data_IF_852386301898
#
_entry.id   IF_852386301898
#
_cell.length_a   1.000
_cell.length_b   1.000
_cell.length_c   1.000
_cell.angle_alpha   90.00
_cell.angle_beta   90.00
_cell.angle_gamma   90.00
#
_symmetry.space_group_name_H-M   'P 1'
#
loop_
_entity.id
_entity.type
_entity.pdbx_description
1 polymer ?
#
# COMPACT_ATOMS: atom_id res chain seq x y z
N UNK A 1 -16.26 9.86 29.14
CA UNK A 1 -16.20 10.21 27.85
C UNK A 1 -14.78 9.42 27.13
N UNK A 2 -15.28 8.31 26.37
CA UNK A 2 -13.85 7.73 25.85
C UNK A 2 -13.25 8.47 25.01
N UNK A 3 -12.08 9.21 25.44
CA UNK A 3 -11.17 10.29 25.14
C UNK A 3 -10.44 9.55 23.63
N UNK A 4 -10.60 9.54 22.31
CA UNK A 4 -9.92 8.67 22.21
C UNK A 4 -8.83 8.87 21.45
N UNK A 5 -7.77 8.08 22.00
CA UNK A 5 -6.06 8.61 21.34
C UNK A 5 -6.02 8.78 20.09
N UNK A 6 -5.13 9.82 19.72
CA UNK A 6 -4.22 10.33 18.68
C UNK A 6 -3.70 8.86 18.09
N UNK A 7 -4.11 8.58 16.59
CA UNK A 7 -2.91 7.42 16.23
C UNK A 7 -1.96 7.86 14.97
N UNK A 8 -1.04 7.52 14.93
CA UNK A 8 -0.01 8.17 14.28
C UNK A 8 0.26 7.02 12.97
N UNK A 9 -0.46 7.89 11.70
CA UNK A 9 -0.10 7.78 10.45
C UNK A 9 1.32 7.71 9.86
N UNK A 10 1.70 8.87 10.35
CA UNK A 10 3.17 9.68 10.14
C UNK A 10 4.55 8.20 9.98
N UNK A 11 5.31 8.86 8.62
CA UNK A 11 6.38 7.76 8.05
C UNK A 11 7.45 8.23 8.99
N UNK A 12 7.55 8.30 10.41
CA UNK A 12 8.47 8.39 11.38
C UNK A 12 8.84 6.73 11.62
N UNK A 13 9.08 6.28 11.34
CA UNK A 13 9.89 4.67 11.64
C UNK A 13 10.56 4.05 10.73
N UNK A 14 11.25 4.22 9.76
CA UNK A 14 12.43 3.77 9.15
C UNK A 14 11.95 3.35 8.24
N UNK A 15 12.84 2.90 7.01
CA UNK A 15 12.63 1.95 5.67
C UNK A 15 12.10 0.49 6.51
N UNK A 16 11.91 -0.37 6.01
CA UNK A 16 11.28 -1.64 6.48
C UNK A 16 12.64 -2.95 6.02
N UNK A 17 13.42 -2.10 5.43
CA UNK A 17 14.90 -2.65 5.22
C UNK A 17 15.25 -2.51 6.49
N UNK A 18 15.67 -1.19 6.72
CA UNK A 18 16.05 -0.85 8.49
C UNK A 18 15.65 -1.78 9.49
N UNK A 19 14.58 -1.30 9.49
CA UNK A 19 13.92 -1.98 10.26
C UNK A 19 14.32 -3.72 10.30
N UNK A 20 14.21 -4.62 9.21
CA UNK A 20 14.33 -5.77 9.25
C UNK A 20 16.15 -6.23 9.68
N UNK A 21 17.14 -5.12 9.42
CA UNK A 21 18.69 -5.48 9.22
C UNK A 21 18.74 -4.73 10.86
N UNK A 22 17.76 -3.94 11.46
CA UNK A 22 17.99 -3.64 12.95
C UNK A 22 17.69 -4.70 14.26
N UNK A 23 16.79 -5.14 13.68
CA UNK A 23 16.21 -6.06 14.58
C UNK A 23 15.81 -7.58 14.10
N UNK A 24 16.91 -7.71 13.11
CA UNK A 24 17.32 -9.12 12.93
C UNK A 24 15.58 -9.87 12.16
N UNK A 25 15.04 -9.30 11.62
CA UNK A 25 13.26 -9.86 11.34
C UNK A 25 13.88 -10.94 9.95
N UNK A 26 13.31 -12.31 10.25
CA UNK A 26 13.28 -13.08 9.11
C UNK A 26 12.17 -13.01 7.64
N UNK A 27 11.19 -12.22 8.21
CA UNK A 27 10.30 -12.32 7.00
C UNK A 27 10.49 -11.26 6.31
N UNK A 28 10.38 -11.59 5.04
CA UNK A 28 10.70 -10.36 4.10
C UNK A 28 9.97 -10.77 2.80
N UNK A 29 9.93 -9.81 1.99
CA UNK A 29 9.12 -10.09 0.66
C UNK A 29 9.40 -10.71 -0.35
N UNK A 30 10.29 -11.42 -0.69
CA UNK A 30 11.19 -12.84 -1.03
C UNK A 30 10.94 -13.49 -0.20
N UNK A 31 11.10 -13.67 0.53
CA UNK A 31 10.95 -15.26 1.60
C UNK A 31 9.44 -16.04 1.65
N UNK A 32 9.71 -16.69 1.90
CA UNK A 32 7.85 -17.74 2.25
C UNK A 32 7.56 -17.30 3.13
N UNK A 33 7.97 -16.72 4.38
CA UNK A 33 6.85 -15.87 5.23
C UNK A 33 7.16 -14.55 4.84
N UNK A 34 6.17 -13.91 4.89
CA UNK A 34 6.11 -12.51 4.39
C UNK A 34 5.46 -11.39 5.14
N UNK A 35 5.22 -11.81 6.28
CA UNK A 35 5.06 -10.65 7.49
C UNK A 35 5.16 -11.44 8.55
N UNK A 36 6.07 -10.37 9.51
CA UNK A 36 6.80 -10.38 10.86
C UNK A 36 5.39 -10.32 11.83
N UNK A 37 4.43 -9.82 11.41
CA UNK A 37 3.48 -9.85 12.71
C UNK A 37 1.70 -10.68 12.22
N UNK A 38 1.66 -11.69 11.38
CA UNK A 38 1.25 -12.53 11.14
C UNK A 38 1.57 -13.97 10.63
N UNK A 39 0.84 -14.48 10.25
CA UNK A 39 1.31 -16.37 9.56
C UNK A 39 1.06 -16.11 8.19
N UNK A 40 1.00 -14.73 7.54
CA UNK A 40 0.44 -14.57 5.86
C UNK A 40 2.39 -15.44 5.41
N UNK A 41 2.00 -16.57 4.51
CA UNK A 41 3.24 -16.85 3.49
C UNK A 41 2.88 -16.80 2.39
N UNK A 42 3.87 -16.70 1.71
CA UNK A 42 4.04 -17.38 -0.26
C UNK A 42 3.14 -18.20 -0.85
N UNK A 43 3.16 -19.38 -0.25
CA UNK A 43 2.41 -20.61 -0.58
C UNK A 43 1.50 -21.16 0.73
N UNK A 44 0.93 -21.96 0.15
CA UNK A 44 0.52 -23.30 1.38
C UNK A 44 -1.12 -22.40 1.58
N UNK A 45 -1.98 -22.79 2.00
CA UNK A 45 -3.04 -22.44 2.93
C UNK A 45 -2.74 -21.35 4.23
N UNK A 46 -1.94 -20.74 4.42
CA UNK A 46 -1.82 -19.68 4.68
C UNK A 46 -1.10 -17.90 3.59
N UNK A 47 -1.24 -18.62 2.40
CA UNK A 47 -1.07 -18.27 0.95
C UNK A 47 -1.65 -16.53 0.91
N UNK A 48 -0.87 -15.34 0.40
CA UNK A 48 -2.23 -14.37 0.18
C UNK A 48 -2.76 -14.67 -0.97
N UNK A 49 -2.36 -15.40 -1.84
CA UNK A 49 -3.85 -16.24 -2.82
C UNK A 49 -4.63 -14.98 -3.80
N UNK A 50 -5.45 -15.39 -3.94
CA UNK A 50 -6.30 -14.26 -4.89
C UNK A 50 -6.94 -13.25 -3.83
N UNK A 51 -7.02 -13.35 -2.35
CA UNK A 51 -8.11 -12.73 -1.61
C UNK A 51 -7.38 -12.41 -0.73
N UNK A 52 -6.96 -10.67 -1.07
CA UNK A 52 -5.91 -9.68 0.04
C UNK A 52 -7.06 -9.55 1.14
N UNK A 53 -8.56 -10.17 1.16
CA UNK A 53 -9.34 -9.61 2.73
C UNK A 53 -9.39 -10.49 3.42
N UNK A 54 -8.33 -11.80 3.31
CA UNK A 54 -7.94 -13.67 4.45
C UNK A 54 -7.22 -12.68 4.98
N UNK A 55 -8.34 -13.03 6.39
CA UNK A 55 -7.37 -12.65 7.66
C UNK A 55 -6.33 -13.78 8.48
N UNK A 56 -5.15 -13.35 8.22
CA UNK A 56 -4.41 -13.89 8.95
C UNK A 56 -4.16 -13.88 10.76
N UNK A 57 -3.87 -14.66 10.90
CA UNK A 57 -3.43 -14.92 12.53
C UNK A 57 -2.19 -14.45 13.04
N UNK A 58 -2.61 -13.35 14.05
CA UNK A 58 -1.69 -12.63 14.28
C UNK A 58 -0.51 -13.32 15.42
N UNK A 59 0.53 -12.71 15.08
CA UNK A 59 1.49 -13.61 16.02
C UNK A 59 1.65 -13.07 17.54
N UNK A 60 1.78 -13.64 18.69
CA UNK A 60 1.64 -13.25 20.01
C UNK A 60 3.09 -12.42 20.62
N UNK A 61 3.47 -11.73 21.18
CA UNK A 61 5.01 -10.92 21.48
C UNK A 61 5.88 -12.17 21.23
N UNK A 62 5.75 -13.14 22.28
CA UNK A 62 6.96 -14.76 22.41
C UNK A 62 7.09 -14.75 20.82
N UNK A 63 5.80 -14.92 20.12
CA UNK A 63 5.76 -16.03 18.90
C UNK A 63 6.81 -14.91 17.77
N UNK A 64 6.52 -13.53 18.25
CA UNK A 64 7.38 -12.69 17.35
C UNK A 64 9.18 -12.65 17.41
N UNK A 65 9.20 -12.54 19.07
CA UNK A 65 10.16 -12.96 19.93
C UNK A 65 11.43 -14.24 19.44
N UNK A 66 10.49 -15.45 19.50
CA UNK A 66 10.97 -17.03 19.14
C UNK A 66 11.26 -16.77 17.45
N UNK A 67 10.34 -16.36 16.89
CA UNK A 67 10.44 -17.32 15.41
C UNK A 67 10.39 -16.30 14.51
N UNK A 68 10.12 -14.85 14.99
CA UNK A 68 9.98 -13.90 13.52
C UNK A 68 11.63 -12.80 13.25
N UNK A 69 12.30 -13.11 14.70
CA UNK A 69 13.57 -12.33 14.81
C UNK A 69 14.46 -13.80 14.65
N UNK A 70 15.45 -13.22 14.05
CA UNK A 70 16.54 -14.29 14.21
C UNK A 70 17.49 -14.81 15.59
N UNK A 71 18.33 -15.26 15.67
CA UNK A 71 19.02 -16.19 16.83
C UNK A 71 19.56 -14.84 17.37
N UNK A 72 20.35 -13.83 16.75
CA UNK A 72 20.86 -12.84 17.76
C UNK A 72 19.70 -11.29 17.01
N UNK A 73 19.38 -11.80 18.95
CA UNK A 73 17.76 -10.27 19.13
C UNK A 73 18.82 -9.42 19.40
N UNK A 74 17.80 -8.28 18.97
CA UNK A 74 17.97 -6.91 19.08
C UNK A 74 18.17 -6.65 20.64
N UNK A 75 18.87 -5.94 21.11
CA UNK A 75 18.74 -5.52 23.04
C UNK A 75 17.02 -4.70 23.29
N UNK A 76 17.22 -4.12 22.39
CA UNK A 76 15.76 -3.18 22.35
C UNK A 76 14.85 -4.02 22.64
N UNK A 77 14.72 -5.39 21.76
CA UNK A 77 13.44 -6.83 21.68
C UNK A 77 13.11 -6.86 23.05
N UNK A 78 13.87 -7.66 24.02
CA UNK A 78 14.32 -7.81 25.14
C UNK A 78 13.32 -6.43 26.06
N UNK A 79 13.37 -5.46 26.10
CA UNK A 79 13.23 -4.53 26.79
C UNK A 79 11.30 -4.86 27.27
N UNK A 80 11.08 -4.66 28.47
CA UNK A 80 9.67 -5.18 28.90
C UNK A 80 8.68 -4.43 28.55
N UNK A 81 8.87 -3.05 27.78
CA UNK A 81 8.27 -2.27 27.53
C UNK A 81 8.18 -2.27 25.92
N UNK A 82 8.79 -2.80 25.71
CA UNK A 82 8.74 -2.93 23.61
C UNK A 82 8.17 -3.68 23.56
N UNK A 83 7.56 -3.83 22.44
CA UNK A 83 6.82 -4.70 21.95
C UNK A 83 6.41 -4.10 20.98
N UNK A 84 7.33 -5.26 19.94
CA UNK A 84 7.37 -5.09 18.19
C UNK A 84 6.23 -4.73 17.23
N UNK A 85 5.01 -5.80 17.82
CA UNK A 85 4.12 -5.23 17.02
C UNK A 85 3.28 -3.65 17.07
N UNK A 86 3.57 -3.20 18.30
CA UNK A 86 3.45 -1.46 18.20
C UNK A 86 3.96 -1.17 17.62
N UNK A 87 5.43 -1.27 18.02
CA UNK A 87 6.58 -0.59 17.62
C UNK A 87 7.27 -0.35 16.13
N UNK A 88 7.06 -2.08 16.00
CA UNK A 88 7.68 -1.71 14.43
C UNK A 88 6.41 -2.23 13.59
N UNK A 89 6.76 -0.66 12.54
CA UNK A 89 5.53 -0.37 11.35
C UNK A 89 5.88 0.05 10.09
N UNK A 90 5.61 -1.19 9.23
CA UNK A 90 5.73 -1.19 7.90
C UNK A 90 5.66 0.41 7.51
N UNK A 91 6.19 0.42 6.64
CA UNK A 91 6.34 2.48 6.28
C UNK A 91 5.55 2.48 5.18
N UNK A 92 4.40 3.72 4.83
CA UNK A 92 3.60 3.62 4.10
C UNK A 92 3.97 4.06 2.49
N UNK A 93 5.64 4.91 2.83
CA UNK A 93 6.42 4.69 1.64
C UNK A 93 7.05 3.75 0.85
N UNK A 94 7.21 3.03 1.24
CA UNK A 94 7.89 1.78 0.45
C UNK A 94 6.69 0.52 -0.06
N UNK A 95 5.58 0.48 0.88
CA UNK A 95 4.66 0.03 0.70
C UNK A 95 3.65 0.10 0.03
N UNK A 96 3.10 1.58 -0.27
CA UNK A 96 2.14 2.14 -0.75
C UNK A 96 2.68 3.37 -1.59
N UNK A 97 3.51 4.29 -1.54
CA UNK A 97 3.95 4.60 -2.50
C UNK A 97 4.78 4.22 -3.39
N UNK A 98 6.23 3.67 -3.04
CA UNK A 98 7.16 2.99 -3.72
C UNK A 98 7.18 1.69 -4.20
N UNK A 99 5.63 0.60 -3.89
CA UNK A 99 5.73 -0.54 -4.05
C UNK A 99 3.75 -0.71 -4.65
N UNK A 100 2.83 -0.68 -4.38
CA UNK A 100 1.66 -0.71 -4.33
C UNK A 100 1.30 0.34 -5.82
N UNK A 101 1.40 1.55 -5.43
CA UNK A 101 1.27 2.78 -6.48
C UNK A 101 1.96 2.56 -8.24
N UNK A 102 3.40 2.19 -7.67
CA UNK A 102 4.32 1.43 -9.10
C UNK A 102 3.63 0.76 -10.17
N UNK A 103 3.58 -0.66 -9.66
CA UNK A 103 2.55 -1.46 -10.17
C UNK A 103 1.02 -0.93 -10.40
N UNK A 104 0.19 -0.68 -10.03
CA UNK A 104 -1.13 0.51 -10.24
C UNK A 104 -0.75 1.45 -10.81
N UNK A 105 -0.16 2.11 -11.16
CA UNK A 105 -0.04 3.30 -11.85
C UNK A 105 -0.01 2.87 -13.27
N UNK A 106 1.30 1.97 -13.14
CA UNK A 106 1.69 1.17 -14.40
C UNK A 106 0.89 0.27 -15.02
N UNK A 107 -0.09 -0.04 -14.62
CA UNK A 107 -0.67 -1.25 -15.21
C UNK A 107 -2.08 -0.27 -15.89
N UNK A 108 -2.53 0.67 -14.81
CA UNK A 108 -3.14 1.97 -15.67
C UNK A 108 -2.78 1.96 -16.79
N UNK A 109 -1.53 2.84 -16.81
CA UNK A 109 -0.78 3.23 -17.74
C UNK A 109 -0.82 2.91 -18.65
N UNK A 110 -1.03 1.49 -18.78
CA UNK A 110 -0.94 0.45 -20.09
C UNK A 110 -2.05 0.47 -20.60
N UNK A 111 -2.93 0.00 -19.68
CA UNK A 111 -4.34 -0.31 -20.00
C UNK A 111 -5.23 1.28 -20.79
N UNK A 112 -4.75 2.54 -20.32
CA UNK A 112 -5.12 3.33 -20.81
C UNK A 112 -4.59 3.64 -22.41
N UNK A 113 -2.96 3.08 -22.41
CA UNK A 113 -2.71 2.98 -23.88
C UNK A 113 -3.10 1.89 -24.78
N UNK A 114 -3.36 0.53 -24.45
CA UNK A 114 -4.26 -1.01 -25.20
C UNK A 114 -5.45 -0.19 -25.48
N UNK A 115 -6.22 1.00 -24.83
CA UNK A 115 -7.58 1.35 -25.21
C UNK A 115 -7.83 2.34 -25.95
N UNK A 116 -6.60 2.89 -26.75
CA UNK A 116 -5.93 3.73 -27.44
C UNK A 116 -7.04 5.98 -26.88
N UNK A 117 -6.44 5.65 -25.45
CA UNK A 117 -7.04 6.87 -25.15
C UNK A 117 -5.66 7.72 -25.07
N UNK A 118 -4.76 7.67 -25.81
CA UNK A 118 -3.98 8.88 -25.96
C UNK A 118 -3.68 8.75 -27.40
N UNK A 119 -4.93 7.96 -28.27
CA UNK A 119 -5.17 8.08 -29.49
C UNK A 119 -4.29 7.12 -30.10
N UNK A 120 -4.40 6.58 -31.17
CA UNK A 120 -4.03 5.47 -32.03
C UNK A 120 -2.38 5.27 -32.18
N UNK A 121 -1.67 4.77 -31.49
CA UNK A 121 -0.19 5.66 -31.47
C UNK A 121 0.57 4.33 -30.92
N UNK A 122 1.45 4.00 -31.21
CA UNK A 122 2.68 3.42 -31.02
C UNK A 122 3.24 3.46 -29.35
N UNK A 123 3.79 2.38 -28.67
CA UNK A 123 3.76 2.48 -26.79
C UNK A 123 4.44 3.78 -26.95
N UNK A 124 5.70 4.26 -27.77
CA UNK A 124 6.37 5.25 -27.00
C UNK A 124 5.72 6.80 -27.62
N UNK A 125 4.77 7.12 -28.51
CA UNK A 125 4.20 8.19 -29.12
C UNK A 125 3.47 8.11 -27.74
N UNK A 126 2.53 6.99 -27.29
CA UNK A 126 1.77 7.42 -26.27
C UNK A 126 2.07 8.10 -25.13
N UNK A 127 3.30 6.89 -24.38
CA UNK A 127 3.72 7.41 -23.48
C UNK A 127 4.02 8.49 -23.23
N UNK A 128 4.79 9.31 -24.20
CA UNK A 128 4.81 10.88 -24.64
C UNK A 128 3.75 11.88 -24.36
N UNK A 129 2.71 11.60 -25.69
CA UNK A 129 1.75 12.16 -25.09
C UNK A 129 0.61 12.19 -23.83
N UNK A 130 0.63 10.89 -22.86
CA UNK A 130 0.46 10.40 -21.50
C UNK A 130 1.64 11.69 -20.53
N UNK A 131 2.75 11.80 -20.79
CA UNK A 131 3.84 12.49 -20.01
C UNK A 131 3.49 14.23 -20.47
N UNK A 132 2.89 14.58 -21.84
CA UNK A 132 2.29 16.14 -21.78
C UNK A 132 0.86 16.88 -21.17
N UNK A 133 -0.10 15.42 -21.45
CA UNK A 133 -1.35 15.71 -20.76
C UNK A 133 -1.08 15.52 -18.91
N UNK A 134 0.06 14.62 -18.37
CA UNK A 134 0.01 14.82 -16.75
C UNK A 134 0.89 16.05 -16.95
N UNK A 135 1.33 16.51 -17.62
CA UNK A 135 2.21 18.12 -17.51
C UNK A 135 0.67 19.11 -17.16
N UNK A 136 0.06 19.39 -18.48
CA UNK A 136 -0.93 20.27 -18.00
C UNK A 136 -2.34 19.73 -17.46
N UNK A 137 -2.16 19.02 -16.46
CA UNK A 137 -3.42 18.50 -16.02
C UNK A 137 -2.44 18.66 -14.43
N UNK A 138 -1.27 18.30 -14.12
CA UNK A 138 -0.50 19.04 -12.60
C UNK A 138 -0.56 20.50 -12.90
N UNK A 139 -0.23 21.19 -13.89
CA UNK A 139 -0.10 22.25 -14.15
C UNK A 139 -1.53 23.28 -13.57
N UNK A 140 -2.52 22.66 -14.38
CA UNK A 140 -4.02 23.73 -14.19
C UNK A 140 -4.04 23.40 -12.49
N UNK A 141 -3.81 22.17 -11.85
CA UNK A 141 -4.37 22.02 -10.62
C UNK A 141 -3.28 22.66 -9.57
N UNK A 142 -2.22 23.65 -10.11
CA UNK A 142 -1.32 23.95 -9.10
C UNK A 142 -0.60 22.98 -8.45
N UNK A 143 -0.09 21.83 -9.14
CA UNK A 143 0.79 20.83 -8.39
C UNK A 143 1.86 20.34 -8.65
N UNK A 144 3.08 21.09 -7.90
CA UNK A 144 4.43 20.99 -8.63
C UNK A 144 4.62 19.43 -8.68
N UNK A 145 5.53 19.35 -9.32
CA UNK A 145 6.34 17.63 -10.09
C UNK A 145 7.64 17.76 -10.93
N UNK A 146 8.35 17.01 -10.32
CA UNK A 146 9.20 16.54 -10.89
C UNK A 146 9.49 15.49 -12.37
N UNK A 147 8.47 14.95 -12.26
CA UNK A 147 8.58 13.81 -13.71
C UNK A 147 8.73 14.93 -14.86
N UNK A 148 9.76 14.10 -15.74
CA UNK A 148 10.20 14.18 -16.94
C UNK A 148 9.27 13.73 -18.27
N UNK A 149 9.49 13.38 -18.95
CA UNK A 149 8.57 12.37 -19.86
C UNK A 149 8.68 11.16 -19.72
N UNK A 150 7.76 10.41 -19.52
CA UNK A 150 7.89 9.14 -19.33
C UNK A 150 8.22 7.77 -20.63
N UNK A 151 9.55 7.61 -20.58
CA UNK A 151 9.82 6.62 -21.47
C UNK A 151 9.58 5.28 -21.07
N UNK A 152 9.43 4.23 -22.27
CA UNK A 152 9.56 2.96 -21.76
C UNK A 152 10.21 2.64 -20.92
N UNK A 153 11.31 3.05 -20.58
CA UNK A 153 12.68 2.65 -19.48
C UNK A 153 12.33 2.98 -18.18
N UNK A 154 11.11 3.97 -17.89
CA UNK A 154 10.34 4.30 -16.74
C UNK A 154 9.23 2.47 -16.58
N UNK A 155 8.95 2.47 -17.59
CA UNK A 155 8.15 1.23 -17.35
C UNK A 155 8.79 0.10 -17.55
N UNK A 156 9.33 -0.58 -16.05
CA UNK A 156 10.06 -1.70 -15.97
C UNK A 156 8.78 -2.96 -16.33
N UNK A 157 9.74 -3.97 -16.96
CA UNK A 157 9.07 -5.27 -17.15
C UNK A 157 7.99 -4.95 -18.24
N UNK A 158 8.33 -4.20 -19.64
CA UNK A 158 8.01 -4.21 -20.51
C UNK A 158 8.17 -5.32 -21.56
N UNK A 159 9.08 -6.10 -21.40
CA UNK A 159 9.25 -7.52 -22.07
C UNK A 159 7.79 -8.42 -21.68
N UNK A 160 7.82 -9.07 -23.00
CA UNK A 160 6.61 -10.47 -23.16
C UNK A 160 6.83 -11.50 -21.52
N UNK A 161 5.82 -11.22 -20.70
CA UNK A 161 6.17 -12.32 -19.64
C UNK A 161 5.94 -11.08 -18.07
N UNK A 162 6.13 -10.07 -18.14
CA UNK A 162 6.15 -8.84 -16.92
C UNK A 162 4.97 -8.68 -16.75
N UNK A 163 4.88 -8.19 -15.21
CA UNK A 163 3.89 -7.00 -15.08
C UNK A 163 4.15 -5.48 -14.93
N UNK A 164 3.53 -4.62 -15.66
CA UNK A 164 3.69 -2.96 -15.52
C UNK A 164 3.82 -2.70 -14.44
N UNK A 165 5.15 -1.68 -14.51
CA UNK A 165 5.62 -1.24 -13.58
C UNK A 165 5.67 0.24 -13.57
N UNK A 166 5.47 1.39 -13.41
CA UNK A 166 6.02 2.44 -13.30
C UNK A 166 6.75 3.09 -12.42
N UNK A 167 7.89 3.79 -12.41
CA UNK A 167 8.61 3.86 -11.42
C UNK A 167 9.11 5.45 -11.20
N UNK A 168 7.80 5.96 -10.36
CA UNK A 168 7.86 7.08 -10.14
C UNK A 168 8.70 7.47 -8.37
N UNK A 169 9.27 8.82 -8.29
CA UNK A 169 9.25 8.94 -6.52
C UNK A 169 7.62 9.15 -6.13
N UNK A 170 7.73 9.07 -4.84
CA UNK A 170 6.77 8.98 -3.97
C UNK A 170 5.59 9.69 -3.75
N UNK A 171 6.33 10.80 -4.01
CA UNK A 171 4.88 11.95 -3.92
C UNK A 171 4.82 12.40 -6.10
N UNK A 172 5.51 12.03 -6.57
CA UNK A 172 5.18 12.26 -8.18
C UNK A 172 4.08 11.03 -8.21
N UNK A 173 4.07 9.69 -7.62
CA UNK A 173 3.23 8.68 -7.85
C UNK A 173 2.45 9.02 -7.58
N UNK A 174 1.67 10.28 -6.40
CA UNK A 174 0.75 10.51 -5.60
C UNK A 174 -0.24 11.08 -6.80
N UNK A 175 0.21 12.04 -7.24
CA UNK A 175 0.45 13.07 -8.82
C UNK A 175 -0.50 12.41 -9.49
N UNK A 176 0.91 11.62 -9.84
CA UNK A 176 0.03 10.55 -11.45
C UNK A 176 -1.44 9.68 -11.12
N UNK A 177 -1.14 9.00 -9.76
CA UNK A 177 -2.59 8.45 -9.51
C UNK A 177 -3.60 9.43 -9.62
N UNK A 178 -3.56 10.41 -9.55
CA UNK A 178 -4.93 11.19 -9.84
C UNK A 178 -4.85 11.86 -11.18
N UNK A 179 -4.22 11.83 -11.55
CA UNK A 179 -4.15 12.21 -13.35
C UNK A 179 -4.69 10.62 -14.03
N UNK A 180 -4.13 9.22 -13.28
CA UNK A 180 -4.84 8.30 -14.33
C UNK A 180 -6.11 7.91 -14.07
N UNK A 181 -6.86 8.08 -12.27
CA UNK A 181 -7.88 8.09 -12.30
C UNK A 181 -8.50 9.12 -13.13
N UNK A 182 -8.33 10.36 -13.56
CA UNK A 182 -9.14 11.15 -14.06
C UNK A 182 -9.14 10.74 -15.69
N UNK A 183 -8.27 10.08 -16.46
CA UNK A 183 -8.44 9.92 -17.22
C UNK A 183 -8.95 8.25 -17.29
N UNK A 184 -9.01 7.07 -16.04
CA UNK A 184 -9.81 5.99 -16.46
C UNK A 184 -11.12 6.73 -16.19
N UNK A 185 -11.85 7.70 -15.26
CA UNK A 185 -13.25 8.17 -15.11
C UNK A 185 -13.86 8.63 -16.34
N UNK A 186 -12.62 9.43 -17.24
CA UNK A 186 -13.15 9.82 -19.04
C UNK A 186 -13.53 7.99 -19.46
N UNK A 187 -12.55 7.24 -19.37
CA UNK A 187 -12.56 6.34 -20.53
C UNK A 187 -14.25 5.41 -19.91
N UNK A 188 -13.97 5.36 -18.75
CA UNK A 188 -15.41 5.01 -17.96
C UNK A 188 -16.51 5.41 -18.81
N UNK A 189 -16.45 6.26 -19.29
CA UNK A 189 -18.15 6.96 -19.65
C UNK A 189 -18.06 6.59 -20.89
N UNK A 190 -17.42 6.32 -21.71
CA UNK A 190 -17.21 5.57 -23.21
C UNK A 190 -17.14 4.23 -22.77
N UNK A 191 -16.77 3.46 -22.16
CA UNK A 191 -16.69 1.61 -22.44
C UNK A 191 -17.72 1.40 -21.45
N UNK A 192 -17.64 -0.28 -21.18
CA UNK A 192 -18.52 -0.72 -20.72
C UNK A 192 -17.33 -2.00 -20.22
N UNK A 193 -16.43 -1.54 -20.78
CA UNK A 193 -15.48 -3.27 -20.20
C UNK A 193 -15.14 -3.06 -18.23
N UNK A 194 -15.33 -4.54 -17.80
CA UNK A 194 -15.62 -4.75 -16.44
C UNK A 194 -13.84 -4.15 -15.79
N UNK A 195 -12.88 -4.28 -16.21
CA UNK A 195 -11.74 -3.87 -15.72
C UNK A 195 -11.76 -2.36 -15.64
N UNK A 196 -11.67 -1.86 -16.58
CA UNK A 196 -11.84 0.08 -16.73
C UNK A 196 -12.61 0.51 -15.73
N UNK A 197 -14.05 -0.32 -15.23
CA UNK A 197 -14.23 0.50 -13.98
C UNK A 197 -14.09 -0.29 -12.75
N UNK A 198 -13.82 -1.29 -13.12
CA UNK A 198 -12.49 -1.66 -11.25
C UNK A 198 -11.16 -0.56 -11.14
N UNK A 199 -10.69 -0.82 -12.63
CA UNK A 199 -9.20 -0.30 -12.12
C UNK A 199 -9.55 1.66 -11.83
N UNK A 200 -10.81 1.75 -12.84
CA UNK A 200 -11.29 3.52 -11.93
C UNK A 200 -11.45 3.18 -10.48
N UNK A 201 -12.55 2.66 -10.21
CA UNK A 201 -12.96 2.45 -8.77
C UNK A 201 -11.57 2.08 -7.40
N UNK A 202 -10.58 1.29 -8.14
CA UNK A 202 -9.25 1.30 -7.72
C UNK A 202 -8.83 2.57 -7.42
N UNK A 203 -8.58 2.83 -8.22
CA UNK A 203 -7.53 4.43 -8.30
C UNK A 203 -8.69 5.64 -7.61
N UNK A 204 -9.45 5.47 -7.82
CA UNK A 204 -10.69 6.52 -6.84
C UNK A 204 -10.32 6.15 -5.24
N UNK A 205 -10.32 4.77 -4.86
CA UNK A 205 -10.22 4.09 -3.16
C UNK A 205 -8.75 5.18 -2.60
N UNK A 206 -8.00 4.89 -3.70
CA UNK A 206 -6.50 5.15 -3.33
C UNK A 206 -6.37 6.76 -3.56
N UNK A 207 -6.75 7.79 -4.44
CA UNK A 207 -6.89 8.87 -4.36
C UNK A 207 -7.91 9.43 -2.89
N UNK A 208 -8.75 9.19 -2.87
CA UNK A 208 -9.53 9.18 -1.13
C UNK A 208 -8.70 8.51 0.01
N UNK A 209 -7.93 8.18 0.00
CA UNK A 209 -7.10 7.15 0.81
C UNK A 209 -5.98 8.66 1.07
N UNK A 210 -5.04 8.85 0.17
CA UNK A 210 -4.64 10.23 0.21
C UNK A 210 -4.53 11.57 0.75
N UNK A 211 -6.14 11.40 0.35
CA UNK A 211 -6.73 12.82 0.20
C UNK A 211 -6.89 13.31 1.85
N UNK A 212 -6.99 11.85 2.03
CA UNK A 212 -7.61 11.62 3.65
C UNK A 212 -6.58 11.57 4.50
N UNK A 213 -5.60 11.18 3.82
CA UNK A 213 -3.99 11.14 4.84
C UNK A 213 -3.67 12.43 4.69
N UNK A 214 -3.61 13.43 4.03
CA UNK A 214 -3.05 14.44 3.87
C UNK A 214 -3.57 15.86 3.94
N UNK A 215 -4.84 15.56 4.25
CA UNK A 215 -5.70 16.31 4.86
C UNK A 215 -5.82 15.99 6.33
N UNK A 216 -5.81 14.95 7.46
CA UNK A 216 -5.21 14.41 8.37
C UNK A 216 -4.30 15.77 8.94
N UNK A 217 -4.67 15.68 10.11
CA UNK A 217 -2.84 16.40 11.07
C UNK A 217 -1.61 15.36 10.62
N UNK A 218 -0.98 15.96 10.13
CA UNK A 218 0.55 14.94 9.77
C UNK A 218 1.29 14.52 10.35
N UNK A 219 0.99 14.35 11.61
CA UNK A 219 1.77 13.81 12.78
C UNK A 219 -0.22 12.32 13.23
N UNK A 220 -1.17 13.08 13.14
CA UNK A 220 -2.30 12.17 13.92
C UNK A 220 -3.80 12.35 13.08
N UNK A 221 -3.95 11.15 13.39
CA UNK A 221 -5.38 10.72 12.21
C UNK A 221 -6.17 10.21 13.25
N UNK A 222 -7.20 11.34 13.35
CA UNK A 222 -8.52 10.90 14.32
C UNK A 222 -9.21 9.49 13.99
N UNK A 223 -9.97 9.31 14.63
CA UNK A 223 -10.95 8.02 14.53
C UNK A 223 -11.44 7.99 13.25
N UNK A 224 -12.52 9.31 13.08
CA UNK A 224 -12.93 9.07 11.65
C UNK A 224 -11.99 8.73 10.47
N UNK A 225 -11.00 9.69 10.22
CA UNK A 225 -10.12 9.26 9.18
C UNK A 225 -9.33 8.34 9.00
N UNK A 226 -9.67 7.80 10.13
CA UNK A 226 -8.37 6.19 10.50
C UNK A 226 -9.23 5.22 9.95
N UNK A 227 -10.91 5.25 10.18
CA UNK A 227 -12.06 4.57 9.55
C UNK A 227 -11.99 4.61 8.17
N UNK A 228 -11.84 5.84 7.89
CA UNK A 228 -11.85 5.94 6.25
C UNK A 228 -10.63 6.04 5.63
N UNK A 229 -9.48 5.88 6.08
CA UNK A 229 -8.33 5.11 5.16
C UNK A 229 -8.43 3.54 5.68
N UNK A 230 -8.91 2.97 6.83
CA UNK A 230 -9.56 1.57 6.24
C UNK A 230 -10.49 1.18 5.37
N UNK A 231 -11.01 1.73 5.28
CA UNK A 231 -12.60 1.71 3.87
C UNK A 231 -11.93 1.50 2.83
N UNK A 232 -11.01 3.08 2.64
CA UNK A 232 -10.37 2.82 1.10
C UNK A 232 -9.21 2.03 1.15
N UNK A 233 -8.93 1.36 2.25
CA UNK A 233 -7.86 0.36 1.70
C UNK A 233 -8.01 -0.86 1.41
N UNK A 234 -9.54 -1.19 2.30
CA UNK A 234 -10.38 -2.67 2.03
C UNK A 234 -11.04 -2.65 1.10
N UNK A 235 -11.63 -1.66 0.40
CA UNK A 235 -12.31 -1.29 -0.69
C UNK A 235 -11.12 -1.29 -2.10
N UNK A 236 -10.20 -1.18 -1.71
CA UNK A 236 -9.20 -0.91 -2.98
C UNK A 236 -8.52 -2.37 -3.25
N UNK A 237 -8.29 -2.80 -2.31
CA UNK A 237 -8.11 -4.84 -1.98
C UNK A 237 -8.35 -5.98 -2.41
N UNK A 238 -10.01 -5.38 -2.38
CA UNK A 238 -11.04 -6.36 -2.96
C UNK A 238 -11.37 -6.09 -4.36
N UNK A 239 -11.03 -4.49 -5.03
CA UNK A 239 -11.08 -3.85 -6.20
C UNK A 239 -9.74 -4.77 -6.95
N UNK A 240 -8.81 -4.50 -6.57
CA UNK A 240 -7.53 -5.32 -7.04
C UNK A 240 -7.31 -6.53 -6.91
N UNK A 241 -8.27 -7.39 -6.04
CA UNK A 241 -8.03 -9.20 -6.35
C UNK A 241 -9.05 -9.13 -7.46
N UNK A 242 -10.12 -8.21 -7.85
CA UNK A 242 -10.90 -8.47 -8.87
C UNK A 242 -10.32 -8.23 -9.78
N UNK A 243 -9.70 -7.49 -10.10
CA UNK A 243 -8.71 -7.24 -11.44
C UNK A 243 -7.26 -8.40 -11.47
N UNK A 244 -6.85 -8.60 -10.95
CA UNK A 244 -6.12 -9.86 -10.80
C UNK A 244 -6.76 -10.89 -11.28
N UNK A 245 -7.92 -11.33 -10.74
CA UNK A 245 -8.89 -12.28 -11.30
C UNK A 245 -9.41 -12.33 -12.77
N UNK A 246 -9.67 -11.13 -13.06
CA UNK A 246 -9.72 -10.82 -14.84
C UNK A 246 -8.49 -11.21 -15.94
N UNK A 247 -7.55 -10.35 -14.87
CA UNK A 247 -5.87 -10.58 -16.03
C UNK A 247 -5.84 -12.07 -15.81
N UNK A 248 -6.00 -12.87 -14.51
CA UNK A 248 -5.64 -14.43 -15.03
C UNK A 248 -6.99 -15.33 -16.08
N UNK A 249 -8.25 -14.68 -15.77
CA UNK A 249 -9.04 -15.32 -16.87
C UNK A 249 -8.58 -14.65 -18.52
N UNK A 250 -8.30 -14.03 -18.37
CA UNK A 250 -7.76 -13.22 -19.82
C UNK A 250 -6.48 -13.65 -20.06
N UNK A 251 -5.14 -14.43 -19.24
CA UNK A 251 -4.25 -14.86 -19.69
C UNK A 251 -3.08 -13.71 -19.91
N UNK A 252 -3.64 -12.64 -19.19
CA UNK A 252 -2.87 -11.25 -19.21
C UNK A 252 -1.76 -10.85 -17.73
N UNK A 253 -1.10 -10.07 -18.40
CA UNK A 253 -0.39 -10.27 -17.48
C UNK A 253 0.03 -8.40 -16.45
N UNK A 254 -1.56 -7.93 -16.80
CA UNK A 254 -0.93 -6.25 -16.46
C UNK A 254 -1.71 -6.50 -14.77
N UNK A 255 -2.35 -7.10 -14.07
CA UNK A 255 -2.60 -7.26 -12.89
C UNK A 255 -2.13 -8.19 -11.48
N UNK A 256 -0.93 -7.65 -10.64
CA UNK A 256 -0.42 -8.71 -9.78
C UNK A 256 -0.76 -7.85 -8.45
N UNK A 257 -0.85 -9.03 -7.71
CA UNK A 257 -1.10 -8.89 -6.23
C UNK A 257 0.45 -8.94 -5.81
N UNK A 258 0.59 -7.70 -4.61
CA UNK A 258 1.67 -8.03 -4.07
C UNK A 258 2.06 -8.33 -3.06
N UNK A 259 2.48 -9.02 -2.04
CA UNK A 259 2.99 -9.09 -0.86
C UNK A 259 2.79 -8.01 0.00
N UNK A 260 3.37 -6.30 -0.41
CA UNK A 260 2.81 -5.64 -0.30
C UNK A 260 1.63 -4.89 0.22
N UNK A 261 0.71 -5.72 -0.44
CA UNK A 261 -0.81 -5.24 -0.33
C UNK A 261 -0.96 -5.93 1.03
N UNK A 262 -1.09 -6.85 1.65
CA UNK A 262 -1.26 -7.52 2.99
C UNK A 262 -0.25 -6.59 3.74
N UNK A 263 0.80 -5.86 3.84
CA UNK A 263 1.41 -4.93 4.72
C UNK A 263 0.85 -3.74 4.56
N UNK A 264 -0.10 -3.11 3.59
CA UNK A 264 -1.11 -1.88 3.50
C UNK A 264 -1.90 -2.04 4.48
N UNK A 265 -2.60 -3.63 4.24
CA UNK A 265 -3.68 -3.64 5.42
C UNK A 265 -3.10 -4.03 6.76
N UNK A 266 -2.36 -4.22 7.31
CA UNK A 266 -1.79 -4.91 8.48
C UNK A 266 -1.53 -3.11 9.15
N UNK A 267 -0.59 -2.47 8.34
CA UNK A 267 -0.46 -0.76 8.45
C UNK A 267 -1.69 -0.50 9.01
N UNK A 268 -3.03 -0.20 8.27
CA UNK A 268 -3.86 0.76 8.18
C UNK A 268 -4.66 0.10 9.13
N UNK A 269 -4.95 -0.99 9.80
CA UNK A 269 -5.16 -1.92 10.66
C UNK A 269 -5.02 -1.30 12.32
N UNK A 270 -3.55 -1.56 12.42
CA UNK A 270 -3.13 -1.02 13.56
C UNK A 270 -3.53 0.57 13.87
N UNK A 271 -3.39 1.36 12.94
CA UNK A 271 -3.77 2.80 13.30
C UNK A 271 -5.14 3.23 13.80
N UNK A 272 -6.43 2.17 13.28
CA UNK A 272 -7.67 1.81 13.46
C UNK A 272 -7.61 1.97 14.96
N UNK A 273 -6.84 0.34 15.24
CA UNK A 273 -6.58 -0.01 16.66
C UNK A 273 -6.32 0.92 17.74
N UNK A 274 -5.66 1.48 17.37
CA UNK A 274 -4.76 2.80 18.10
C UNK A 274 -5.72 3.60 18.57
N UNK A 275 -6.28 4.15 17.11
CA UNK A 275 -7.51 5.08 17.44
C UNK A 275 -8.91 4.72 18.56
N UNK A 276 -9.54 3.41 18.24
CA UNK A 276 -10.52 3.36 18.83
C UNK A 276 -10.21 2.68 20.04
N UNK A 277 -9.35 3.63 20.90
CA UNK A 277 -9.44 3.77 22.43
C UNK A 277 -9.14 2.55 23.10
N UNK A 278 -8.96 1.32 22.47
CA UNK A 278 -8.23 -0.17 22.95
C UNK A 278 -6.91 -0.02 23.84
N UNK A 279 -6.44 1.67 23.70
CA UNK A 279 -5.09 1.12 24.27
C UNK A 279 -5.19 2.07 25.59
N UNK A 280 -6.39 2.05 26.17
CA UNK A 280 -6.47 2.42 27.88
C UNK A 280 -5.91 1.14 28.56
N UNK A 281 -5.75 0.11 28.06
CA UNK A 281 -5.68 -1.24 28.78
C UNK A 281 -3.86 -1.28 29.29
N UNK A 282 -3.06 -0.62 28.53
CA UNK A 282 -1.42 -0.86 28.43
C UNK A 282 -1.29 0.41 29.23
N UNK A 283 -1.53 1.19 28.90
CA UNK A 283 -1.12 2.05 30.27
C UNK A 283 -1.17 1.62 31.69
N UNK A 284 -2.86 1.29 31.89
CA UNK A 284 -3.42 1.12 33.26
C UNK A 284 -2.52 -0.50 33.67
N UNK A 285 -2.07 -1.58 33.11
CA UNK A 285 -0.97 -2.66 32.79
C UNK A 285 0.14 -2.52 33.73
N UNK A 286 1.15 -1.49 32.79
CA UNK A 286 2.61 -0.63 33.35
C UNK A 286 2.35 -0.04 34.45
N UNK A 287 1.19 0.87 34.94
CA UNK A 287 1.13 1.47 35.92
C UNK A 287 0.71 0.19 37.75
N UNK A 288 0.35 -0.61 37.16
CA UNK A 288 -0.50 -1.60 37.75
C UNK A 288 0.48 -2.91 38.56
N UNK A 289 1.23 -3.10 37.64
CA UNK A 289 2.45 -3.78 38.08
C UNK A 289 3.33 -3.08 38.65
N UNK A 290 4.00 -1.61 38.81
CA UNK A 290 4.15 -0.91 40.07
C UNK A 290 3.87 -0.86 40.74
N UNK A 291 2.38 -1.05 41.51
CA UNK A 291 1.81 -0.55 42.81
C UNK A 291 1.75 -2.31 43.38
N UNK A 292 2.34 -3.23 42.61
CA UNK A 292 2.59 -4.02 43.72
C UNK A 292 3.76 -4.82 43.95
N UNK A 293 4.80 -4.29 43.74
CA UNK A 293 6.26 -4.43 44.61
C UNK A 293 6.77 -3.38 45.42
#
# INVERSE_FOLDING_TARGET
MPTGGAAVVAEFRGDWKFQREFFNLTAHYGANQLCNFCRAKKTGPESFGMDLTKQYQRRSRQDILDNAMGSLKNPLSELSWFDARWQLKPCTMHIVNLGILQVHNGSCLQLLIEQNFFGTLDVHAALHEASLRFKRFASAAGMRHSVGIITPGMMHDTALGAFPCLTLKAYNGRIFLSFVHVCLRTLCAGTTTREVQLASAASQSLVQWFQTQESSNRRFVEAAAARRLMECTDTFLRLTSGLARLALQAATLRWKLLPKHHAARVQIRSVFFQTAGTFFVVKQHVLLDEAND
#
